data_IF_124152761816
#
_entry.id   IF_124152761816
#
_cell.length_a   1.000
_cell.length_b   1.000
_cell.length_c   1.000
_cell.angle_alpha   90.00
_cell.angle_beta   90.00
_cell.angle_gamma   90.00
#
_symmetry.space_group_name_H-M   'P 1'
#
loop_
_entity.id
_entity.type
_entity.pdbx_description
1 polymer ?
#
# COMPACT_ATOMS: atom_id res chain seq x y z
N UNK A 1 -6.49 -8.78 10.86
CA UNK A 1 -6.74 -9.68 9.71
C UNK A 1 -5.62 -9.48 9.17
N UNK A 2 -5.72 -11.41 8.91
CA UNK A 2 -4.33 -11.92 8.48
C UNK A 2 -4.39 -11.81 6.99
N UNK A 3 -2.79 -11.47 5.88
CA UNK A 3 -2.94 -11.20 4.92
C UNK A 3 -1.60 -12.39 4.65
N UNK A 4 -2.13 -13.14 3.39
CA UNK A 4 -1.31 -14.17 3.72
C UNK A 4 -0.83 -14.19 2.04
N UNK A 5 0.58 -14.87 1.68
CA UNK A 5 1.00 -14.92 0.24
C UNK A 5 -0.40 -15.33 -0.64
N UNK A 6 -0.74 -14.69 -2.25
CA UNK A 6 -1.39 -14.99 -3.06
C UNK A 6 -2.69 -14.67 -2.55
N UNK A 7 -3.28 -13.89 -1.69
CA UNK A 7 -4.53 -13.57 -1.10
C UNK A 7 -4.81 -12.19 -2.08
N UNK A 8 -5.71 -12.01 -2.46
CA UNK A 8 -5.92 -11.09 -3.35
C UNK A 8 -6.93 -10.10 -2.74
N UNK A 9 -6.03 -8.52 -2.67
CA UNK A 9 -6.58 -7.83 -2.13
C UNK A 9 -7.82 -6.61 -2.96
N UNK A 10 -8.97 -5.75 -2.86
CA UNK A 10 -9.28 -5.00 -3.61
C UNK A 10 -9.61 -5.81 -4.66
N UNK A 11 -10.16 -7.21 -4.98
CA UNK A 11 -10.34 -7.84 -6.07
C UNK A 11 -9.21 -7.65 -7.44
N UNK A 12 -7.93 -7.75 -7.04
CA UNK A 12 -6.94 -7.41 -8.05
C UNK A 12 -5.52 -6.81 -7.67
N UNK A 13 -5.09 -6.96 -6.82
CA UNK A 13 -3.58 -7.02 -6.24
C UNK A 13 -3.70 -8.36 -4.89
N UNK A 14 -2.57 -9.33 -6.11
CA UNK A 14 -2.26 -10.34 -5.52
C UNK A 14 -0.80 -10.13 -4.44
N UNK A 15 -1.44 -10.36 -3.33
CA UNK A 15 -0.19 -10.32 -2.43
C UNK A 15 1.22 -11.63 -3.12
N UNK A 16 2.71 -10.63 -2.63
CA UNK A 16 3.80 -11.88 -2.99
C UNK A 16 4.10 -12.26 -2.01
N UNK A 17 4.79 -10.83 -0.81
CA UNK A 17 5.35 -11.17 0.32
C UNK A 17 5.20 -10.16 1.23
N UNK A 18 5.10 -10.21 2.56
CA UNK A 18 5.58 -9.46 3.12
C UNK A 18 6.91 -8.42 3.48
N UNK A 19 6.90 -6.71 3.44
CA UNK A 19 8.32 -6.44 3.61
C UNK A 19 8.28 -5.84 4.80
N UNK A 20 7.20 -5.35 5.28
CA UNK A 20 7.43 -4.76 6.55
C UNK A 20 6.28 -4.74 7.62
N UNK A 21 6.29 -5.04 8.80
CA UNK A 21 5.16 -5.06 9.59
C UNK A 21 5.55 -4.24 10.68
N UNK A 22 4.66 -3.26 10.99
CA UNK A 22 5.00 -2.44 12.58
C UNK A 22 3.57 -2.74 12.63
N UNK A 23 3.63 -1.75 13.89
CA UNK A 23 2.01 -1.77 14.97
C UNK A 23 1.13 -0.62 13.63
N UNK A 24 0.01 -1.26 13.56
CA UNK A 24 -0.72 -0.44 12.88
C UNK A 24 -0.28 -0.21 11.05
N UNK A 25 0.45 -0.53 10.69
CA UNK A 25 1.06 -0.69 9.39
C UNK A 25 1.69 -1.78 8.35
N UNK A 26 1.07 -2.24 7.76
CA UNK A 26 1.87 -3.21 6.63
C UNK A 26 2.47 -3.44 5.88
N UNK A 27 3.49 -3.10 4.56
CA UNK A 27 4.05 -3.13 3.76
C UNK A 27 4.13 -4.40 2.58
N UNK A 28 3.37 -4.73 1.86
CA UNK A 28 3.86 -5.87 0.80
C UNK A 28 4.02 -5.14 -0.72
N UNK A 29 5.27 -6.45 -1.37
CA UNK A 29 5.18 -6.58 -2.46
C UNK A 29 3.98 -7.35 -2.94
N UNK A 30 3.02 -6.90 -4.41
CA UNK A 30 2.06 -7.77 -4.85
C UNK A 30 2.28 -7.40 -6.45
N UNK A 31 1.45 -8.08 -7.05
CA UNK A 31 1.09 -8.17 -8.55
C UNK A 31 -0.32 -7.31 -8.72
N UNK A 32 -0.33 -6.29 -9.42
CA UNK A 32 -1.44 -5.81 -10.01
C UNK A 32 -2.07 -6.42 -10.74
N UNK A 33 -3.12 -7.86 -11.38
CA UNK A 33 -3.14 -8.64 -12.05
C UNK A 33 -4.43 -7.38 -13.46
N UNK A 34 -4.46 -6.32 -13.00
CA UNK A 34 -5.30 -5.85 -14.36
C UNK A 34 -4.22 -5.65 -14.93
N UNK A 35 -3.09 -4.46 -14.73
CA UNK A 35 -1.71 -4.24 -15.80
C UNK A 35 -0.84 -5.27 -15.83
N UNK A 36 -0.46 -6.40 -15.08
CA UNK A 36 0.23 -7.32 -14.69
C UNK A 36 1.17 -7.28 -14.17
N UNK A 37 1.53 -5.54 -13.41
CA UNK A 37 2.90 -4.88 -12.65
C UNK A 37 3.04 -4.97 -11.62
N UNK A 38 4.24 -5.02 -11.27
CA UNK A 38 4.14 -5.53 -9.62
C UNK A 38 4.49 -3.81 -9.16
N UNK A 39 3.80 -4.13 -7.70
CA UNK A 39 3.21 -2.47 -7.25
C UNK A 39 3.24 -2.93 -5.48
N UNK A 40 3.51 -1.93 -4.78
CA UNK A 40 3.95 -2.00 -3.33
C UNK A 40 2.98 -1.39 -2.85
N UNK A 41 2.14 -2.28 -1.57
CA UNK A 41 1.37 -2.25 -1.49
C UNK A 41 1.20 -1.27 0.54
N UNK A 42 1.26 -0.16 0.77
CA UNK A 42 1.13 0.18 2.02
C UNK A 42 -0.56 0.21 2.33
N UNK A 43 -0.34 -0.69 3.51
CA UNK A 43 -1.76 -1.02 4.42
C UNK A 43 -1.45 -0.32 5.46
N UNK A 44 -2.64 0.63 5.96
CA UNK A 44 -2.65 1.26 7.20
C UNK A 44 -4.02 0.64 8.08
N UNK A 45 -3.71 0.00 8.88
CA UNK A 45 -4.73 -0.77 9.70
C UNK A 45 -5.40 0.44 10.71
N UNK A 46 -6.39 0.37 10.83
CA UNK A 46 -7.00 0.84 12.01
C UNK A 46 -7.37 0.06 12.94
N UNK A 47 -6.47 0.09 13.96
CA UNK A 47 -6.68 -1.10 15.24
C UNK A 47 -6.46 -0.08 16.52
N UNK A 48 -6.09 -0.49 17.46
CA UNK A 48 -5.44 0.12 19.05
C UNK A 48 -3.89 1.12 18.79
N UNK A 49 -3.50 0.74 17.81
CA UNK A 49 -2.26 1.00 17.59
C UNK A 49 -2.00 1.86 16.48
N UNK A 50 -3.42 2.19 15.52
CA UNK A 50 -3.59 4.11 14.87
C UNK A 50 -3.70 5.00 15.91
N UNK A 51 -3.00 5.78 15.27
CA UNK A 51 -2.54 7.13 15.50
C UNK A 51 -3.17 8.07 14.02
N UNK A 52 -3.55 9.28 14.42
CA UNK A 52 -4.51 10.11 13.82
C UNK A 52 -2.85 10.45 12.50
N UNK A 53 -2.16 10.79 13.40
CA UNK A 53 -0.77 11.23 12.65
C UNK A 53 -0.32 10.31 11.96
N UNK A 54 -0.34 8.89 11.78
CA UNK A 54 -0.10 8.13 10.43
C UNK A 54 -1.03 7.85 9.30
N UNK A 55 -1.87 8.44 9.74
CA UNK A 55 -2.51 8.99 8.30
C UNK A 55 -2.61 10.43 7.82
N UNK A 56 -2.10 11.39 8.20
CA UNK A 56 -1.33 12.63 7.84
C UNK A 56 -0.50 12.07 7.26
N UNK A 57 0.66 11.42 7.73
CA UNK A 57 1.95 11.04 7.05
C UNK A 57 1.46 9.89 5.76
N UNK A 58 0.57 9.10 5.62
CA UNK A 58 0.15 8.45 4.79
C UNK A 58 0.14 9.61 3.27
N UNK A 59 -1.27 10.59 3.78
CA UNK A 59 -1.51 11.66 2.82
C UNK A 59 -0.75 12.53 1.73
N UNK A 60 0.64 12.14 2.95
CA UNK A 60 1.36 13.32 2.58
C UNK A 60 2.68 12.86 0.69
N UNK A 61 2.50 11.15 1.35
CA UNK A 61 3.26 10.52 0.45
C UNK A 61 2.19 10.22 -1.23
N UNK A 62 1.06 10.25 -0.96
CA UNK A 62 -0.10 10.31 -1.62
C UNK A 62 -0.21 11.35 -2.64
N UNK A 63 -0.05 12.74 -2.19
CA UNK A 63 0.06 14.10 -2.31
C UNK A 63 1.09 14.12 -3.18
N UNK A 64 2.98 13.41 -2.95
CA UNK A 64 3.71 13.55 -3.49
C UNK A 64 3.68 13.25 -4.89
N UNK A 65 3.55 11.91 -4.38
CA UNK A 65 3.76 10.40 -6.34
C UNK A 65 2.33 11.11 -6.89
N UNK A 66 1.36 11.91 -6.74
CA UNK A 66 0.14 12.00 -7.77
C UNK A 66 1.28 13.50 -8.34
N UNK A 67 1.67 14.29 -7.41
CA UNK A 67 2.25 15.70 -8.38
C UNK A 67 3.86 15.04 -8.93
N UNK A 68 4.58 13.74 -8.83
CA UNK A 68 5.50 13.25 -9.80
C UNK A 68 4.36 12.54 -11.33
N UNK A 69 3.57 12.18 -11.28
CA UNK A 69 2.89 11.56 -12.36
C UNK A 69 2.43 12.81 -13.20
N UNK A 70 2.40 14.16 -13.03
CA UNK A 70 2.32 15.49 -13.22
C UNK A 70 3.42 15.63 -14.08
N UNK A 71 4.47 15.29 -13.69
CA UNK A 71 6.02 15.60 -14.25
C UNK A 71 6.31 14.59 -15.45
N UNK A 72 6.07 13.71 -15.62
CA UNK A 72 6.21 12.53 -16.50
C UNK A 72 5.21 12.95 -18.10
N UNK A 73 4.81 13.33 -17.98
CA UNK A 73 3.52 14.04 -18.95
C UNK A 73 3.82 15.36 -20.00
N UNK A 74 5.03 15.86 -19.90
CA UNK A 74 5.66 16.41 -20.58
C UNK A 74 6.81 15.65 -21.80
#
# INVERSE_FOLDING_TARGET
>A
MTIEPDTILLDHYQIREELIHKAGRRTFRARDLQSQQPVILKILEFNQFFQWEDLKLFGREVQTLQNLDHLTSR
#
